data_IF_115193471563
#
_entry.id   IF_115193471563
#
_cell.length_a   1.000
_cell.length_b   1.000
_cell.length_c   1.000
_cell.angle_alpha   90.00
_cell.angle_beta   90.00
_cell.angle_gamma   90.00
#
_symmetry.space_group_name_H-M   'P 1'
#
loop_
_entity.id
_entity.type
_entity.pdbx_description
1 polymer ?
#
# COMPACT_ATOMS: atom_id res chain seq x y z
N UNK A 1 -33.98 -48.38 27.22
CA UNK A 1 -34.25 -47.28 26.26
C UNK A 1 -33.34 -47.93 24.70
N UNK A 2 -34.04 -47.98 24.20
CA UNK A 2 -33.73 -48.82 22.84
C UNK A 2 -32.70 -47.80 21.73
N UNK A 3 -31.45 -48.13 21.34
CA UNK A 3 -30.79 -47.32 20.64
C UNK A 3 -31.70 -47.12 19.37
N UNK A 4 -31.83 -46.11 18.79
CA UNK A 4 -32.25 -46.14 17.23
C UNK A 4 -31.12 -46.13 16.15
N UNK A 5 -31.18 -47.34 15.38
CA UNK A 5 -29.71 -47.48 14.39
C UNK A 5 -30.26 -46.42 13.30
N UNK A 6 -29.81 -45.93 12.86
CA UNK A 6 -29.33 -45.22 11.37
C UNK A 6 -29.24 -46.27 10.60
N UNK A 7 -29.51 -46.43 9.29
CA UNK A 7 -29.00 -47.50 8.45
C UNK A 7 -28.81 -46.25 6.75
N UNK A 8 -27.27 -46.63 6.39
CA UNK A 8 -26.94 -46.01 5.46
C UNK A 8 -26.38 -47.59 4.60
N UNK A 9 -27.64 -47.12 3.60
CA UNK A 9 -27.17 -48.29 2.62
C UNK A 9 -26.25 -47.73 1.07
N UNK A 10 -24.97 -48.19 1.52
CA UNK A 10 -24.14 -47.63 0.60
C UNK A 10 -23.47 -48.97 0.58
N UNK A 11 -24.61 -49.89 -0.88
CA UNK A 11 -23.84 -51.23 -0.93
C UNK A 11 -22.64 -50.77 -2.05
N UNK A 12 -21.38 -51.43 -2.09
CA UNK A 12 -20.04 -52.46 -2.09
C UNK A 12 -20.36 -53.63 -1.87
N UNK A 13 -20.34 -54.69 -2.51
CA UNK A 13 -20.14 -56.04 -1.90
C UNK A 13 -21.19 -56.61 -0.65
N UNK A 14 -22.17 -56.32 -0.27
CA UNK A 14 -23.08 -56.95 0.59
C UNK A 14 -22.49 -57.43 2.26
N UNK A 15 -21.79 -55.92 2.14
CA UNK A 15 -21.69 -56.15 3.97
C UNK A 15 -22.21 -54.48 4.29
N UNK A 16 -23.01 -55.02 5.21
CA UNK A 16 -23.99 -53.86 6.06
C UNK A 16 -23.05 -53.64 7.24
N UNK A 17 -22.34 -51.73 7.05
CA UNK A 17 -21.11 -51.71 8.37
C UNK A 17 -22.16 -50.92 9.46
N UNK A 18 -22.33 -51.34 10.36
CA UNK A 18 -22.98 -51.03 11.35
C UNK A 18 -21.91 -50.26 11.54
N UNK A 19 -21.95 -48.48 11.91
CA UNK A 19 -21.36 -47.46 12.10
C UNK A 19 -21.76 -47.05 13.58
N UNK A 20 -21.36 -47.52 14.53
CA UNK A 20 -21.57 -46.79 16.25
C UNK A 20 -21.40 -46.24 16.28
N UNK A 21 -22.22 -44.74 17.01
CA UNK A 21 -22.25 -43.35 17.40
C UNK A 21 -20.59 -42.92 17.91
N UNK A 22 -20.08 -43.52 18.49
CA UNK A 22 -18.60 -43.42 18.70
C UNK A 22 -17.37 -43.38 17.52
N UNK A 23 -17.78 -44.31 16.37
CA UNK A 23 -17.59 -44.64 15.49
C UNK A 23 -17.43 -43.65 14.78
N UNK A 24 -18.61 -42.73 14.36
CA UNK A 24 -19.48 -41.51 13.53
C UNK A 24 -18.17 -40.02 14.55
N UNK A 25 -18.22 -40.22 15.70
CA UNK A 25 -17.44 -39.33 16.50
C UNK A 25 -16.04 -39.25 16.04
N UNK A 26 -15.03 -40.52 16.49
CA UNK A 26 -13.83 -40.86 16.00
C UNK A 26 -13.66 -40.63 14.57
N UNK A 27 -14.77 -40.97 13.68
CA UNK A 27 -14.72 -40.38 11.92
C UNK A 27 -14.50 -38.70 11.97
N UNK A 28 -15.69 -37.69 12.64
CA UNK A 28 -15.55 -36.01 12.89
C UNK A 28 -14.40 -35.62 12.97
N UNK A 29 -14.02 -35.79 14.04
CA UNK A 29 -12.31 -35.86 15.15
C UNK A 29 -11.57 -35.88 13.86
N UNK A 30 -11.20 -36.88 12.96
CA UNK A 30 -10.45 -37.60 11.84
C UNK A 30 -10.32 -36.11 10.88
N UNK A 31 -11.34 -36.07 10.23
CA UNK A 31 -11.73 -35.06 9.33
C UNK A 31 -11.38 -33.61 10.02
N UNK A 32 -11.49 -33.37 11.11
CA UNK A 32 -11.36 -31.63 11.30
C UNK A 32 -10.34 -31.38 11.68
N UNK A 33 -9.14 -33.00 12.13
CA UNK A 33 -7.82 -32.65 12.16
C UNK A 33 -6.98 -32.67 10.88
N UNK A 34 -7.69 -32.99 9.78
CA UNK A 34 -6.94 -33.18 8.59
C UNK A 34 -7.43 -31.52 8.13
N UNK A 35 -8.44 -30.85 8.26
CA UNK A 35 -8.52 -30.03 7.76
C UNK A 35 -7.82 -28.71 8.74
N UNK A 36 -7.25 -28.89 9.67
CA UNK A 36 -6.33 -27.69 10.73
C UNK A 36 -4.97 -28.20 10.55
N UNK A 37 -4.34 -29.48 9.64
CA UNK A 37 -3.48 -29.95 9.22
C UNK A 37 -2.76 -28.75 8.35
N UNK A 38 -3.85 -29.09 7.05
CA UNK A 38 -3.94 -28.53 6.01
C UNK A 38 -3.93 -27.19 5.99
N UNK A 39 -4.59 -26.58 6.48
CA UNK A 39 -4.33 -24.93 6.95
C UNK A 39 -3.64 -24.48 7.74
N UNK A 40 -2.85 -25.36 8.40
CA UNK A 40 -1.99 -24.71 9.13
C UNK A 40 -1.08 -24.42 8.15
N UNK A 41 -0.61 -25.44 7.95
CA UNK A 41 0.55 -25.38 6.14
C UNK A 41 -0.07 -24.47 5.42
N UNK A 42 -1.12 -24.28 5.22
CA UNK A 42 -1.06 -23.00 3.70
C UNK A 42 -0.94 -21.62 4.73
N UNK A 43 -1.42 -21.38 5.54
CA UNK A 43 -0.86 -19.93 6.34
C UNK A 43 0.77 -19.53 6.73
N UNK A 44 1.07 -20.95 7.00
CA UNK A 44 2.86 -20.79 7.03
C UNK A 44 3.17 -20.79 5.96
N UNK A 45 2.76 -21.32 4.89
CA UNK A 45 3.83 -21.11 3.34
C UNK A 45 3.45 -19.59 2.71
N UNK A 46 2.09 -19.23 2.67
CA UNK A 46 2.09 -18.14 2.54
C UNK A 46 2.53 -16.63 3.87
N UNK A 47 2.55 -16.94 4.70
CA UNK A 47 3.44 -16.07 5.70
C UNK A 47 4.83 -16.22 5.42
N UNK A 48 5.71 -17.11 4.66
CA UNK A 48 7.03 -17.46 4.26
C UNK A 48 7.16 -16.68 3.37
N UNK A 49 6.44 -16.54 1.96
CA UNK A 49 6.76 -15.97 1.03
C UNK A 49 6.32 -14.34 1.38
N UNK A 50 5.50 -13.78 2.10
CA UNK A 50 5.46 -12.80 2.53
C UNK A 50 7.01 -11.91 3.01
N UNK A 51 7.37 -13.08 4.43
CA UNK A 51 8.54 -13.04 4.75
C UNK A 51 9.88 -12.26 3.70
N UNK A 52 9.77 -13.36 2.60
CA UNK A 52 11.05 -13.56 2.02
C UNK A 52 10.98 -12.27 1.04
N UNK A 53 10.02 -11.30 0.90
CA UNK A 53 9.86 -10.10 0.14
C UNK A 53 10.02 -8.94 0.91
N UNK A 54 9.40 -9.41 2.62
CA UNK A 54 10.22 -8.08 3.59
C UNK A 54 11.73 -8.46 3.48
N UNK A 55 11.78 -9.40 3.69
CA UNK A 55 13.45 -9.67 4.02
C UNK A 55 14.33 -9.31 3.15
N UNK A 56 14.36 -9.62 1.44
CA UNK A 56 15.25 -9.53 0.37
C UNK A 56 14.86 -8.20 -0.71
N UNK A 57 13.05 -8.03 -0.36
CA UNK A 57 12.73 -6.93 -1.73
C UNK A 57 12.50 -5.79 -0.88
N UNK A 58 12.21 -5.47 0.43
CA UNK A 58 12.46 -4.35 0.98
C UNK A 58 13.76 -4.17 2.23
N UNK A 59 14.04 -4.96 2.72
CA UNK A 59 15.42 -5.11 3.73
C UNK A 59 14.59 -4.85 5.21
N UNK A 60 13.44 -4.78 5.29
CA UNK A 60 12.87 -4.49 6.24
C UNK A 60 12.59 -4.95 7.74
N UNK A 61 13.55 -4.72 8.30
CA UNK A 61 13.80 -6.13 9.24
C UNK A 61 12.38 -5.81 10.18
N UNK A 62 11.83 -4.81 10.94
CA UNK A 62 10.24 -4.98 11.38
C UNK A 62 9.18 -5.90 11.05
N UNK A 63 9.11 -5.49 9.71
CA UNK A 63 8.09 -6.79 8.85
C UNK A 63 8.32 -8.28 9.03
N UNK A 64 9.52 -8.17 8.80
CA UNK A 64 10.19 -9.37 8.55
C UNK A 64 9.86 -10.29 9.93
N UNK A 65 10.85 -9.59 11.22
CA UNK A 65 10.67 -9.93 12.18
C UNK A 65 8.62 -10.43 12.47
N UNK A 66 7.88 -9.63 12.28
CA UNK A 66 6.74 -9.88 12.89
C UNK A 66 6.34 -11.50 11.64
N UNK A 67 6.17 -11.18 10.27
CA UNK A 67 6.06 -12.18 9.59
C UNK A 67 6.56 -13.48 10.22
N UNK A 68 8.00 -13.36 10.56
CA UNK A 68 8.52 -14.75 11.56
C UNK A 68 7.87 -15.07 12.74
N UNK A 69 7.53 -13.76 13.77
CA UNK A 69 6.66 -13.94 14.99
C UNK A 69 5.54 -14.95 14.51
N UNK A 70 4.41 -14.54 13.55
CA UNK A 70 3.45 -15.01 13.27
C UNK A 70 3.59 -16.51 12.86
N UNK A 71 4.34 -16.84 11.75
CA UNK A 71 4.82 -17.75 11.25
C UNK A 71 5.16 -19.19 12.37
N UNK A 72 5.71 -18.92 13.32
CA UNK A 72 5.96 -19.63 14.82
C UNK A 72 5.02 -19.56 15.56
N UNK A 73 4.06 -18.79 15.58
CA UNK A 73 3.27 -19.20 16.57
C UNK A 73 1.63 -19.84 15.80
N UNK A 74 1.58 -19.96 14.59
CA UNK A 74 0.59 -20.81 13.60
C UNK A 74 1.49 -22.41 14.32
N UNK A 75 2.83 -22.47 13.58
CA UNK A 75 3.28 -23.73 14.22
C UNK A 75 2.87 -24.17 15.29
N UNK A 76 3.39 -23.45 16.31
CA UNK A 76 3.55 -23.67 17.69
C UNK A 76 1.94 -24.47 17.86
N UNK A 77 0.94 -24.03 17.37
CA UNK A 77 -0.36 -25.01 17.97
C UNK A 77 -0.60 -26.36 16.53
N UNK A 78 0.56 -26.59 15.46
CA UNK A 78 1.10 -27.65 14.56
C UNK A 78 1.24 -28.86 15.65
N UNK A 79 0.49 -29.68 16.30
CA UNK A 79 0.74 -30.75 17.27
C UNK A 79 0.96 -32.13 16.16
N UNK A 80 1.99 -32.77 16.90
CA UNK A 80 1.62 -34.20 16.44
C UNK A 80 0.73 -35.01 15.79
N UNK A 81 -0.27 -34.68 16.79
CA UNK A 81 -1.32 -35.31 16.56
C UNK A 81 -2.13 -34.87 15.28
N UNK A 82 -1.87 -33.98 14.94
CA UNK A 82 -2.99 -33.00 13.48
C UNK A 82 -1.89 -33.28 12.69
N UNK A 83 -0.66 -34.06 12.45
CA UNK A 83 0.40 -33.74 10.98
C UNK A 83 -0.12 -35.59 11.20
N UNK A 84 -0.25 -36.08 12.30
CA UNK A 84 -0.48 -37.94 11.86
C UNK A 84 -2.07 -37.96 11.19
N UNK A 85 -3.21 -36.89 11.47
CA UNK A 85 -4.22 -37.17 10.21
C UNK A 85 -3.90 -36.54 8.89
N UNK A 86 -2.99 -35.89 8.54
CA UNK A 86 -2.44 -35.74 6.81
C UNK A 86 -3.21 -37.18 6.44
N UNK A 87 -3.24 -37.04 4.98
CA UNK A 87 -3.94 -37.83 4.27
C UNK A 87 -3.78 -36.74 2.35
N UNK A 88 -2.65 -36.58 2.02
CA UNK A 88 -2.32 -36.13 0.75
C UNK A 88 -2.79 -37.29 -0.01
N UNK A 89 -2.80 -38.23 -0.25
CA UNK A 89 -3.16 -39.81 -1.02
C UNK A 89 -4.53 -39.32 -1.92
N UNK A 90 -5.25 -39.12 -0.19
CA UNK A 90 -6.40 -38.96 -0.52
C UNK A 90 -7.38 -38.11 -0.26
N UNK A 91 -6.72 -37.15 -0.73
CA UNK A 91 -7.01 -35.29 -0.95
C UNK A 91 -7.96 -35.35 -2.39
N UNK A 92 -9.11 -35.05 -2.46
CA UNK A 92 -9.64 -35.10 -3.66
C UNK A 92 -9.27 -33.34 -4.77
N UNK A 93 -8.87 -32.48 -3.84
CA UNK A 93 -8.27 -31.20 -4.16
C UNK A 93 -6.48 -31.49 -4.92
N UNK A 94 -6.10 -32.27 -4.67
CA UNK A 94 -4.65 -32.33 -5.29
C UNK A 94 -4.49 -32.05 -6.81
N UNK A 95 -5.30 -32.57 -7.52
CA UNK A 95 -5.79 -32.48 -8.96
C UNK A 95 -6.46 -31.46 -9.64
N UNK A 96 -6.90 -30.47 -8.65
CA UNK A 96 -7.92 -29.13 -9.10
C UNK A 96 -7.15 -28.09 -8.87
N UNK A 97 -6.56 -27.62 -10.16
CA UNK A 97 -6.34 -26.52 -10.32
C UNK A 97 -7.31 -25.23 -10.98
N UNK A 98 -6.88 -23.93 -10.63
CA UNK A 98 -7.66 -22.93 -11.69
C UNK A 98 -6.28 -21.52 -12.08
N UNK A 99 -7.05 -21.59 -13.52
CA UNK A 99 -5.88 -20.88 -14.42
C UNK A 99 -5.57 -19.71 -13.92
N UNK A 100 -6.04 -18.82 -13.07
CA UNK A 100 -5.42 -17.61 -12.21
C UNK A 100 -4.85 -17.88 -11.34
N UNK A 101 -4.55 -19.60 -10.63
CA UNK A 101 -3.41 -19.86 -9.72
C UNK A 101 -1.71 -19.61 -10.51
N UNK A 102 -1.99 -19.82 -11.92
CA UNK A 102 -0.50 -20.37 -12.39
C UNK A 102 -0.07 -19.17 -12.90
N UNK A 103 -0.43 -17.67 -12.99
CA UNK A 103 0.04 -16.91 -13.30
C UNK A 103 0.33 -15.12 -11.98
N UNK A 104 1.22 -14.92 -12.14
CA UNK A 104 1.11 -13.51 -11.73
C UNK A 104 1.85 -12.43 -12.24
N UNK A 105 1.35 -11.54 -12.38
CA UNK A 105 1.31 -9.90 -12.73
C UNK A 105 2.81 -9.58 -12.22
N UNK A 106 2.74 -9.40 -11.02
CA UNK A 106 4.14 -9.25 -10.18
C UNK A 106 4.27 -9.33 -8.90
N UNK A 107 4.62 -8.39 -8.54
CA UNK A 107 5.08 -8.73 -7.17
C UNK A 107 3.88 -8.17 -5.86
N UNK A 108 3.19 -7.05 -6.75
CA UNK A 108 1.68 -7.15 -6.09
C UNK A 108 0.58 -8.22 -5.64
N UNK A 109 0.79 -8.50 -6.85
CA UNK A 109 -0.23 -9.24 -7.29
C UNK A 109 0.04 -10.70 -6.47
N UNK A 110 1.32 -11.09 -6.84
CA UNK A 110 1.96 -12.53 -5.46
C UNK A 110 1.60 -11.96 -4.76
N UNK A 111 1.66 -10.81 -3.69
CA UNK A 111 1.44 -10.39 -1.88
C UNK A 111 0.20 -10.65 -1.93
N UNK A 112 -0.48 -10.02 -2.64
CA UNK A 112 -2.40 -9.71 -2.50
C UNK A 112 -2.67 -11.44 -2.49
N UNK A 113 -2.39 -12.31 -3.52
CA UNK A 113 -2.91 -13.59 -3.34
C UNK A 113 -2.22 -14.74 -2.40
N UNK A 114 -1.14 -14.52 -1.31
CA UNK A 114 -0.37 -14.94 -0.65
C UNK A 114 -1.16 -14.68 0.63
N UNK A 115 -1.34 -13.19 0.98
CA UNK A 115 -1.77 -12.12 2.07
C UNK A 115 -3.83 -13.17 1.78
N UNK A 116 -4.59 -12.80 0.81
CA UNK A 116 -5.45 -13.64 0.95
C UNK A 116 -5.66 -15.16 1.57
N UNK A 117 -5.00 -15.69 0.82
CA UNK A 117 -4.64 -17.43 1.62
C UNK A 117 -4.41 -17.98 2.87
N UNK A 118 -3.30 -16.88 3.13
CA UNK A 118 -3.08 -16.50 5.00
C UNK A 118 -4.44 -16.53 5.75
N UNK A 119 -5.43 -15.44 5.05
CA UNK A 119 -6.48 -15.03 6.07
C UNK A 119 -7.82 -16.01 5.71
N UNK A 120 -7.53 -16.21 4.62
CA UNK A 120 -8.30 -17.71 4.25
C UNK A 120 -8.70 -18.97 5.50
N UNK A 121 -6.79 -19.41 5.67
CA UNK A 121 -6.53 -20.88 6.39
C UNK A 121 -6.66 -20.22 7.63
N UNK A 122 -6.56 -19.15 8.41
CA UNK A 122 -6.53 -18.55 9.64
C UNK A 122 -8.05 -18.76 9.90
N UNK A 123 -8.80 -18.02 8.76
CA UNK A 123 -10.22 -18.35 8.90
C UNK A 123 -10.89 -19.67 9.20
N UNK A 124 -10.43 -20.61 8.36
CA UNK A 124 -10.89 -21.91 8.56
C UNK A 124 -10.01 -22.65 10.08
N UNK A 125 -8.90 -21.78 10.23
CA UNK A 125 -8.27 -22.45 11.72
C UNK A 125 -9.28 -21.81 12.77
N UNK A 126 -9.43 -20.98 12.82
CA UNK A 126 -10.39 -20.15 13.79
C UNK A 126 -11.49 -20.85 14.10
N UNK A 127 -12.93 -21.12 12.82
CA UNK A 127 -13.60 -21.72 12.95
C UNK A 127 -13.37 -23.44 13.56
N UNK A 128 -13.05 -23.90 12.84
CA UNK A 128 -12.47 -25.99 13.12
C UNK A 128 -11.77 -25.76 14.38
N UNK A 129 -10.95 -25.09 14.35
CA UNK A 129 -10.12 -24.99 16.01
C UNK A 129 -10.72 -25.17 17.16
N UNK A 130 -12.13 -24.38 17.12
CA UNK A 130 -12.95 -24.68 18.43
C UNK A 130 -13.69 -25.73 18.39
N UNK A 131 -13.69 -26.30 17.38
CA UNK A 131 -13.49 -28.40 17.68
C UNK A 131 -12.67 -28.69 18.67
N UNK A 132 -11.12 -28.15 17.99
CA UNK A 132 -10.20 -29.20 18.69
C UNK A 132 -9.66 -28.58 20.35
N UNK A 133 -9.44 -27.39 20.21
CA UNK A 133 -9.44 -26.52 21.68
C UNK A 133 -9.58 -25.26 21.57
N UNK A 134 -10.48 -24.92 23.04
CA UNK A 134 -11.15 -24.03 23.05
C UNK A 134 -10.64 -22.32 23.08
N UNK A 135 -9.27 -21.88 23.64
CA UNK A 135 -8.40 -21.34 23.11
C UNK A 135 -7.77 -20.96 21.39
N UNK A 136 -7.93 -21.75 20.72
CA UNK A 136 -7.76 -22.16 19.33
C UNK A 136 -8.12 -21.01 18.55
N UNK A 137 -9.28 -21.05 18.62
CA UNK A 137 -10.28 -19.90 17.86
C UNK A 137 -10.15 -18.12 18.28
N UNK A 138 -9.68 -18.19 19.25
CA UNK A 138 -9.58 -16.88 19.65
C UNK A 138 -8.23 -16.32 19.53
N UNK A 139 -7.49 -17.33 19.53
CA UNK A 139 -5.25 -17.06 18.78
C UNK A 139 -5.86 -16.71 17.57
N UNK A 140 -6.45 -18.06 16.72
CA UNK A 140 -6.51 -17.31 15.12
C UNK A 140 -7.16 -16.32 14.47
N UNK A 141 -8.35 -16.14 15.59
CA UNK A 141 -8.84 -14.79 14.83
C UNK A 141 -7.67 -13.36 15.45
N UNK A 142 -7.23 -13.53 16.46
CA UNK A 142 -5.89 -12.34 16.88
C UNK A 142 -4.96 -12.42 15.87
N UNK A 143 -4.55 -13.51 15.26
CA UNK A 143 -3.49 -13.74 14.34
C UNK A 143 -4.11 -13.14 12.75
N UNK A 144 -5.18 -13.74 12.77
CA UNK A 144 -5.80 -12.97 11.28
C UNK A 144 -6.45 -11.24 11.32
N UNK A 145 -6.03 -10.81 12.50
CA UNK A 145 -6.08 -9.45 12.68
C UNK A 145 -4.60 -8.61 12.61
N UNK A 146 -3.89 -9.36 12.82
CA UNK A 146 -2.60 -9.38 12.97
C UNK A 146 -1.97 -8.91 11.44
N UNK A 147 -2.62 -10.45 10.69
CA UNK A 147 -2.31 -9.99 9.19
C UNK A 147 -2.73 -9.31 8.28
N UNK A 148 -3.92 -9.11 8.54
CA UNK A 148 -4.89 -7.83 8.18
C UNK A 148 -3.57 -6.18 7.87
N UNK A 149 -3.50 -6.31 9.58
CA UNK A 149 -2.24 -5.11 9.42
C UNK A 149 -1.02 -5.35 8.96
N UNK A 150 -0.88 -6.33 9.35
CA UNK A 150 0.78 -6.03 8.27
C UNK A 150 0.63 -5.87 6.45
N UNK A 151 -0.49 -6.63 5.90
CA UNK A 151 -1.31 -6.17 4.82
C UNK A 151 -0.65 -4.72 4.53
N UNK A 152 -2.08 -3.95 5.51
CA UNK A 152 -2.54 -2.83 5.28
C UNK A 152 -1.01 -1.71 5.20
N UNK A 153 0.30 -2.24 6.28
CA UNK A 153 1.74 -1.67 6.38
C UNK A 153 2.41 -1.92 4.89
N UNK A 154 2.39 -3.33 4.50
CA UNK A 154 3.02 -3.85 3.28
C UNK A 154 2.94 -3.21 1.88
N UNK A 155 1.88 -3.10 1.77
CA UNK A 155 1.23 -2.59 0.42
C UNK A 155 0.94 -1.33 0.37
N UNK A 156 1.04 -0.43 1.73
CA UNK A 156 1.64 1.29 1.65
C UNK A 156 2.69 1.75 1.51
N UNK A 157 3.94 0.49 2.14
CA UNK A 157 5.28 0.81 2.37
C UNK A 157 5.98 1.08 0.75
N UNK A 158 5.50 0.71 0.06
CA UNK A 158 6.51 0.76 -1.11
C UNK A 158 6.06 2.62 -1.90
N UNK A 159 5.00 2.55 -1.67
CA UNK A 159 4.12 4.20 -2.15
C UNK A 159 5.17 5.73 -0.70
N UNK A 160 5.14 5.03 0.64
CA UNK A 160 6.06 5.41 1.15
C UNK A 160 7.61 5.94 1.19
N UNK A 161 8.48 4.55 0.71
CA UNK A 161 9.85 4.83 0.58
C UNK A 161 10.08 5.37 -1.00
N UNK A 162 8.65 5.65 -2.07
CA UNK A 162 9.04 6.37 -3.64
C UNK A 162 9.02 7.74 -2.88
N UNK A 163 7.75 8.14 -1.72
CA UNK A 163 7.28 9.45 -1.50
C UNK A 163 9.12 9.93 -0.76
N UNK A 164 9.79 9.11 -0.29
CA UNK A 164 10.46 9.28 0.85
C UNK A 164 12.14 9.75 -0.53
N UNK A 165 12.20 8.76 -0.95
CA UNK A 165 13.01 9.06 -2.51
C UNK A 165 12.86 9.98 -3.36
N UNK A 166 11.82 10.83 -3.48
CA UNK A 166 11.67 11.41 -4.45
C UNK A 166 11.88 12.86 -3.83
N UNK A 167 12.58 13.46 -5.09
CA UNK A 167 13.42 14.75 -4.40
C UNK A 167 12.57 15.76 -5.38
N UNK A 168 12.01 15.56 -6.68
CA UNK A 168 11.36 16.58 -7.07
C UNK A 168 9.54 16.08 -7.50
N UNK A 169 9.23 17.21 -7.56
CA UNK A 169 7.99 16.85 -7.49
C UNK A 169 7.18 17.82 -8.60
N UNK A 170 6.66 16.99 -9.50
CA UNK A 170 5.59 17.86 -10.87
C UNK A 170 3.97 18.17 -10.32
N UNK A 171 3.87 19.60 -10.48
CA UNK A 171 2.55 19.89 -10.08
C UNK A 171 2.21 20.20 -11.56
N UNK A 172 0.85 19.50 -12.23
CA UNK A 172 0.63 20.14 -13.32
C UNK A 172 -0.30 21.45 -13.64
N UNK A 173 -0.48 21.81 -14.77
CA UNK A 173 -0.96 22.79 -14.87
C UNK A 173 -1.70 22.49 -16.50
N UNK A 174 -3.11 23.37 -16.83
CA UNK A 174 -3.89 22.73 -18.24
C UNK A 174 -2.43 23.33 -18.98
N UNK A 175 -2.40 22.25 -20.42
CA UNK A 175 -1.54 22.26 -21.51
C UNK A 175 -1.92 21.29 -22.32
N UNK A 176 -2.14 21.97 -23.77
CA UNK A 176 -2.20 21.03 -24.60
C UNK A 176 -1.81 19.67 -24.76
N UNK A 177 -0.45 19.57 -24.60
CA UNK A 177 0.35 18.63 -24.46
C UNK A 177 1.05 18.14 -23.69
N UNK A 178 0.22 18.11 -22.01
CA UNK A 178 0.28 17.91 -21.06
C UNK A 178 0.97 16.43 -21.00
N UNK A 179 0.46 15.18 -21.51
CA UNK A 179 0.76 13.68 -21.84
C UNK A 179 2.24 13.87 -21.89
N UNK A 180 2.84 14.16 -23.23
CA UNK A 180 4.68 14.56 -24.02
C UNK A 180 4.90 15.47 -23.22
N UNK A 181 4.73 16.42 -22.02
CA UNK A 181 5.43 16.94 -21.35
C UNK A 181 5.84 16.16 -19.97
N UNK A 182 4.94 15.42 -19.41
CA UNK A 182 4.96 14.85 -18.21
C UNK A 182 5.87 13.43 -18.57
N UNK A 183 5.56 12.90 -19.69
CA UNK A 183 6.14 11.66 -20.35
C UNK A 183 7.75 11.89 -20.19
N UNK A 184 8.15 13.37 -20.78
CA UNK A 184 9.70 13.65 -21.44
C UNK A 184 10.13 14.07 -19.73
N UNK A 185 9.35 14.51 -18.74
CA UNK A 185 9.97 14.58 -17.07
C UNK A 185 10.45 13.53 -16.46
N UNK A 186 9.38 12.11 -16.66
CA UNK A 186 9.40 10.94 -16.41
C UNK A 186 10.80 10.32 -16.93
N UNK A 187 11.14 10.59 -18.35
CA UNK A 187 11.93 10.37 -18.64
C UNK A 187 13.37 10.55 -18.38
N UNK A 188 13.47 12.05 -18.24
CA UNK A 188 14.21 13.07 -17.20
C UNK A 188 14.73 12.25 -15.43
N UNK A 189 13.74 11.52 -15.47
CA UNK A 189 13.86 10.71 -13.88
C UNK A 189 12.79 11.23 -13.10
N UNK A 190 12.29 11.76 -13.20
CA UNK A 190 10.62 12.37 -12.22
C UNK A 190 9.92 11.41 -11.41
N UNK A 191 10.13 11.19 -10.45
CA UNK A 191 9.57 10.07 -9.39
C UNK A 191 7.81 10.47 -9.06
N UNK A 192 7.33 11.89 -8.72
CA UNK A 192 6.25 12.31 -8.38
C UNK A 192 5.78 13.45 -9.12
N UNK A 193 4.38 12.57 -9.45
CA UNK A 193 3.31 13.99 -10.77
C UNK A 193 2.01 13.86 -9.60
N UNK A 194 1.33 15.35 -9.30
CA UNK A 194 0.24 15.62 -9.58
C UNK A 194 -0.67 16.23 -9.95
N UNK A 195 -1.67 15.64 -10.62
CA UNK A 195 -2.41 16.50 -11.21
C UNK A 195 -3.51 17.18 -10.75
N UNK A 196 -3.14 18.42 -11.49
CA UNK A 196 -4.09 19.54 -10.86
C UNK A 196 -4.76 20.20 -12.24
N UNK A 197 -5.78 20.46 -12.39
CA UNK A 197 -6.81 21.20 -13.57
C UNK A 197 -7.84 21.39 -12.49
N UNK A 198 -8.12 22.86 -12.30
CA UNK A 198 -9.18 23.25 -11.40
C UNK A 198 -10.27 23.48 -12.09
N UNK A 199 -10.36 23.95 -13.69
CA UNK A 199 -10.85 24.15 -14.51
C UNK A 199 -12.04 23.60 -15.38
N UNK A 200 -11.09 22.31 -15.71
CA UNK A 200 -11.75 21.25 -16.04
C UNK A 200 -13.15 20.57 -15.19
N UNK A 201 -14.08 20.46 -16.40
CA UNK A 201 -15.08 19.65 -15.91
C UNK A 201 -14.81 18.05 -14.94
N UNK A 202 -15.50 17.27 -14.30
CA UNK A 202 -15.50 16.23 -14.28
C UNK A 202 -15.18 15.06 -14.56
N UNK A 203 -15.75 15.02 -15.68
CA UNK A 203 -15.46 13.86 -17.01
C UNK A 203 -14.17 13.83 -17.91
N UNK A 204 -13.71 14.97 -18.00
CA UNK A 204 -12.47 15.85 -18.80
C UNK A 204 -11.12 14.90 -17.54
N UNK A 205 -11.77 15.48 -16.25
CA UNK A 205 -10.76 15.18 -15.37
C UNK A 205 -10.39 14.32 -14.98
N UNK A 206 -11.32 13.29 -15.33
CA UNK A 206 -10.90 12.02 -14.70
C UNK A 206 -10.71 11.05 -16.29
N UNK A 207 -10.70 11.18 -17.10
CA UNK A 207 -10.13 10.78 -18.05
C UNK A 207 -8.75 11.14 -18.44
N UNK A 208 -8.02 12.21 -18.14
CA UNK A 208 -7.02 12.90 -18.24
C UNK A 208 -6.15 12.06 -17.08
N UNK A 209 -6.97 12.17 -15.89
CA UNK A 209 -6.19 11.59 -14.49
C UNK A 209 -5.52 10.12 -14.48
N UNK A 210 -6.51 9.47 -15.76
CA UNK A 210 -6.95 7.94 -15.96
C UNK A 210 -5.46 7.59 -16.30
N UNK A 211 -5.35 8.42 -17.97
CA UNK A 211 -4.49 8.22 -18.59
C UNK A 211 -2.46 8.91 -17.81
N UNK A 212 -3.02 10.09 -17.04
CA UNK A 212 -1.70 10.48 -16.99
C UNK A 212 -1.00 9.22 -15.22
N UNK A 213 -2.10 8.68 -14.55
CA UNK A 213 -1.90 7.61 -13.45
C UNK A 213 -1.38 6.55 -14.99
N UNK A 214 -1.49 6.28 -15.41
CA UNK A 214 -1.11 4.56 -16.09
C UNK A 214 0.25 5.14 -16.54
N UNK A 215 0.67 6.64 -16.96
CA UNK A 215 2.20 7.06 -17.50
C UNK A 215 2.66 6.97 -16.47
N UNK A 216 2.73 7.43 -15.49
CA UNK A 216 3.21 7.58 -14.18
C UNK A 216 3.38 5.89 -14.11
N UNK A 217 2.64 5.30 -13.52
CA UNK A 217 2.68 4.03 -12.89
C UNK A 217 3.52 2.92 -14.29
N UNK A 218 3.37 3.46 -14.85
CA UNK A 218 4.18 2.45 -16.24
C UNK A 218 6.35 2.83 -16.20
N UNK A 219 6.15 4.17 -15.68
CA UNK A 219 7.07 4.65 -15.16
C UNK A 219 8.08 4.52 -13.39
N UNK A 220 7.09 3.43 -13.06
CA UNK A 220 7.23 3.81 -11.48
C UNK A 220 7.15 4.93 -11.02
N UNK A 221 6.53 5.56 -10.87
CA UNK A 221 6.40 7.15 -10.37
C UNK A 221 4.90 7.09 -9.85
N UNK A 222 4.79 7.80 -8.82
CA UNK A 222 3.85 8.07 -7.80
C UNK A 222 3.04 9.40 -8.68
N UNK A 223 1.47 8.89 -8.42
CA UNK A 223 0.52 9.53 -9.36
C UNK A 223 -0.43 10.49 -8.26
N UNK A 224 -0.50 11.89 -7.83
CA UNK A 224 -1.34 12.03 -6.81
C UNK A 224 -2.16 13.03 -7.56
N UNK A 225 -3.95 13.11 -6.71
CA UNK A 225 -4.76 13.60 -7.52
C UNK A 225 -4.33 15.03 -6.30
N UNK A 226 -4.84 15.86 -7.04
CA UNK A 226 -5.39 17.10 -6.77
C UNK A 226 -6.47 17.60 -5.77
N UNK A 227 -6.71 17.75 -4.51
CA UNK A 227 -8.22 18.77 -3.74
C UNK A 227 -8.71 17.30 -3.82
N UNK A 228 -8.91 16.48 -5.15
CA UNK A 228 -10.37 16.00 -5.44
C UNK A 228 -10.09 14.11 -4.87
N UNK A 229 -10.35 13.88 -3.61
CA UNK A 229 -10.57 12.71 -2.84
C UNK A 229 -11.35 11.50 -3.29
N UNK A 230 -12.82 11.80 -3.71
CA UNK A 230 -12.91 11.11 -4.49
C UNK A 230 -12.78 10.77 -6.02
N UNK A 231 -12.06 11.96 -7.08
CA UNK A 231 -11.61 11.39 -7.94
C UNK A 231 -10.28 10.31 -7.73
N UNK A 232 -9.40 11.14 -7.00
CA UNK A 232 -8.49 9.95 -6.41
C UNK A 232 -8.62 8.50 -6.34
N UNK A 233 -10.15 7.78 -5.65
CA UNK A 233 -10.32 7.40 -5.34
C UNK A 233 -10.93 6.40 -6.69
N UNK A 234 -11.54 6.89 -7.42
CA UNK A 234 -11.97 6.32 -8.98
C UNK A 234 -11.20 6.24 -9.71
N UNK A 235 -9.79 6.93 -10.33
CA UNK A 235 -8.67 6.32 -10.69
C UNK A 235 -7.83 5.60 -9.90
N UNK A 236 -7.62 4.95 -8.76
CA UNK A 236 -6.60 4.40 -7.81
C UNK A 236 -5.45 5.36 -7.83
N UNK A 237 -5.73 6.82 -7.42
CA UNK A 237 -4.46 6.91 -7.43
C UNK A 237 -3.52 6.80 -6.19
N UNK A 238 -2.22 6.92 -6.14
CA UNK A 238 -1.05 6.66 -5.29
C UNK A 238 -1.94 7.90 -3.77
N UNK A 239 -2.09 8.74 -4.14
CA UNK A 239 -2.68 9.32 -3.00
C UNK A 239 -3.26 10.93 -3.48
N UNK A 240 -3.57 12.02 -2.11
CA UNK A 240 -4.04 13.11 -2.68
C UNK A 240 -3.43 14.15 -2.30
N UNK A 241 -3.01 15.53 -2.46
CA UNK A 241 -2.78 17.02 -1.89
C UNK A 241 -3.28 17.62 -1.62
N UNK A 242 -4.10 17.75 -0.79
CA UNK A 242 -4.68 19.34 0.15
C UNK A 242 -4.66 20.37 0.29
N UNK A 243 -5.31 21.65 -0.04
CA UNK A 243 -4.99 22.76 0.33
C UNK A 243 -5.94 22.99 1.77
N UNK A 244 -5.40 24.30 2.46
CA UNK A 244 -5.67 24.64 3.72
C UNK A 244 -7.51 24.60 3.75
N UNK A 245 -7.76 25.25 2.38
CA UNK A 245 -9.82 25.21 2.73
C UNK A 245 -10.24 23.57 2.19
N UNK A 246 -9.57 22.66 1.25
CA UNK A 246 -10.21 21.44 1.61
C UNK A 246 -10.57 20.37 2.37
N UNK A 247 -10.92 18.87 1.56
CA UNK A 247 -11.62 18.05 3.10
C UNK A 247 -10.06 17.92 3.84
N UNK A 248 -10.63 17.90 5.77
CA UNK A 248 -9.87 18.09 6.25
C UNK A 248 -8.71 16.41 6.24
N UNK A 249 -7.58 16.33 6.72
CA UNK A 249 -6.61 15.29 6.60
C UNK A 249 -7.37 13.88 7.27
N UNK A 250 -8.14 13.80 8.42
CA UNK A 250 -8.77 12.88 9.52
C UNK A 250 -9.63 12.50 8.65
N UNK A 251 -10.59 13.11 7.61
CA UNK A 251 -11.76 12.58 7.21
C UNK A 251 -11.32 11.89 5.70
N UNK A 252 -10.15 12.37 4.43
CA UNK A 252 -9.60 12.01 3.43
C UNK A 252 -8.52 10.90 3.80
N UNK A 253 -8.28 10.61 5.19
CA UNK A 253 -7.47 9.35 5.64
C UNK A 253 -8.62 8.12 6.07
N UNK A 254 -9.42 8.71 6.36
CA UNK A 254 -11.08 7.66 6.11
C UNK A 254 -11.48 7.26 4.99
N UNK A 255 -11.51 7.96 4.08
CA UNK A 255 -11.84 7.30 2.61
C UNK A 255 -11.04 6.63 2.12
N UNK A 256 -10.02 6.95 2.43
CA UNK A 256 -8.43 6.84 1.34
C UNK A 256 -7.89 5.34 1.67
N UNK A 257 -8.18 5.15 2.98
CA UNK A 257 -7.34 4.02 3.99
C UNK A 257 -6.12 4.28 3.97
N UNK A 258 -5.36 3.71 5.27
CA UNK A 258 -4.20 3.89 5.31
C UNK A 258 -2.96 3.83 4.62
N UNK A 259 -3.12 3.47 3.09
CA UNK A 259 -2.09 2.91 2.03
C UNK A 259 -1.90 3.68 1.19
N UNK A 260 -2.81 5.11 1.12
CA UNK A 260 -2.88 6.10 0.23
C UNK A 260 -2.10 7.22 0.80
N UNK A 261 -1.40 8.09 -0.17
CA UNK A 261 -0.70 9.39 0.58
C UNK A 261 -1.55 10.59 0.77
N UNK A 262 -1.09 11.40 1.71
CA UNK A 262 -2.17 12.95 1.94
C UNK A 262 -0.78 13.49 2.07
N UNK A 263 -1.14 14.43 0.97
CA UNK A 263 -0.20 15.72 1.11
C UNK A 263 -0.92 17.06 1.85
N UNK A 264 -0.12 17.91 2.10
CA UNK A 264 -0.56 19.38 2.96
C UNK A 264 -0.33 20.71 2.46
N UNK A 265 -0.40 21.25 1.72
CA UNK A 265 -0.37 22.58 1.56
C UNK A 265 -0.15 23.38 2.71
N UNK A 266 1.34 24.02 2.97
CA UNK A 266 1.47 24.90 4.22
C UNK A 266 2.17 26.00 3.87
N UNK A 267 1.72 27.04 4.50
CA UNK A 267 2.19 28.79 4.04
C UNK A 267 3.01 29.05 5.36
N UNK A 268 3.12 28.62 6.38
CA UNK A 268 3.79 29.20 7.69
C UNK A 268 4.16 27.87 9.24
N UNK A 269 4.74 27.95 9.57
CA UNK A 269 4.90 27.35 10.83
C UNK A 269 3.73 26.65 11.71
N UNK A 270 2.61 27.63 11.59
CA UNK A 270 1.05 26.74 12.36
C UNK A 270 0.78 25.41 11.81
N UNK A 271 0.43 26.20 10.36
CA UNK A 271 -0.06 25.23 9.81
C UNK A 271 0.96 23.61 9.59
N UNK A 272 2.11 23.71 9.52
CA UNK A 272 3.14 22.72 8.87
C UNK A 272 2.85 21.91 10.49
N UNK A 273 3.25 22.03 11.78
CA UNK A 273 2.98 21.68 12.76
C UNK A 273 1.02 20.85 13.08
N UNK A 274 0.51 21.59 12.35
CA UNK A 274 -0.66 21.07 12.39
C UNK A 274 -1.27 20.10 11.27
N UNK A 275 -0.46 20.14 9.73
CA UNK A 275 -0.63 19.13 9.31
C UNK A 275 0.36 17.82 9.98
N UNK A 276 1.18 17.75 10.08
CA UNK A 276 2.02 16.77 11.06
C UNK A 276 0.87 16.09 11.97
N UNK A 277 0.86 16.99 12.73
CA UNK A 277 0.08 16.28 14.03
C UNK A 277 -1.45 15.70 13.36
N UNK A 278 -2.12 16.37 12.30
CA UNK A 278 -3.50 15.10 11.87
C UNK A 278 -3.05 14.40 10.82
N UNK A 279 -1.56 13.79 10.99
CA UNK A 279 -1.18 12.43 10.17
C UNK A 279 -1.01 12.96 8.12
N UNK A 280 -0.75 13.80 8.11
CA UNK A 280 -0.39 14.44 6.92
C UNK A 280 0.88 13.18 6.55
N UNK A 281 1.10 12.66 5.31
CA UNK A 281 2.18 12.14 4.50
C UNK A 281 3.11 12.68 4.45
N UNK A 282 3.30 14.09 4.01
CA UNK A 282 4.18 15.18 3.27
C UNK A 282 3.57 16.35 3.61
N UNK A 283 4.59 17.55 3.37
CA UNK A 283 3.73 19.06 2.98
C UNK A 283 4.53 19.42 2.43
N UNK A 284 3.56 20.54 1.47
CA UNK A 284 4.06 21.29 0.18
C UNK A 284 4.65 22.57 1.44
N UNK A 285 5.99 23.21 1.22
CA UNK A 285 6.14 24.28 2.29
C UNK A 285 6.56 25.27 0.83
N UNK A 286 5.46 26.82 1.06
CA UNK A 286 5.53 27.98 0.47
C UNK A 286 4.37 28.51 0.45
N UNK A 287 3.87 29.55 -0.91
CA UNK A 287 4.70 29.84 -2.19
C UNK A 287 6.28 30.36 -1.93
N UNK A 288 6.99 30.08 -2.08
CA UNK A 288 8.47 30.27 -1.21
C UNK A 288 9.23 31.90 -2.21
N UNK A 289 9.03 32.02 -3.88
CA UNK A 289 8.62 32.82 -4.42
C UNK A 289 7.08 33.54 -4.84
N UNK A 290 6.16 34.51 -5.34
CA UNK A 290 5.58 35.06 -5.70
C UNK A 290 5.21 34.38 -7.00
N UNK A 291 4.02 33.72 -6.99
CA UNK A 291 3.36 33.40 -8.42
C UNK A 291 2.22 33.27 -8.86
N UNK A 292 2.16 33.46 -9.84
CA UNK A 292 0.85 33.77 -10.37
C UNK A 292 -0.56 32.33 -10.19
N UNK A 293 0.58 31.18 -9.75
CA UNK A 293 -0.63 29.96 -9.30
C UNK A 293 -1.37 30.14 -8.60
N UNK A 294 -0.52 31.35 -7.58
CA UNK A 294 -1.59 31.24 -6.57
C UNK A 294 -1.61 33.08 -6.39
N UNK A 295 -2.41 33.75 -7.09
CA UNK A 295 -2.80 34.98 -6.84
C UNK A 295 -2.88 35.51 -5.48
N UNK A 296 -2.35 36.44 -4.81
CA UNK A 296 -2.89 37.34 -3.54
C UNK A 296 -2.65 36.56 -2.35
N UNK A 297 -1.78 35.78 -2.61
CA UNK A 297 -0.92 35.67 -1.08
C UNK A 297 0.45 35.72 -1.01
N UNK A 298 1.06 36.39 0.15
CA UNK A 298 2.20 36.46 -0.10
C UNK A 298 3.40 35.25 -0.18
N UNK A 299 4.32 35.84 -0.41
CA UNK A 299 5.72 34.63 -0.31
C UNK A 299 5.78 34.36 0.93
N UNK A 300 6.00 33.16 1.06
CA UNK A 300 6.49 32.80 2.62
C UNK A 300 8.25 32.89 2.40
N UNK A 301 8.90 32.98 2.00
CA UNK A 301 9.95 33.21 1.76
C UNK A 301 10.44 32.42 1.69
N UNK A 302 12.26 32.00 2.01
CA UNK A 302 13.32 31.33 2.31
C UNK A 302 13.19 31.20 3.99
N UNK A 303 12.73 32.21 4.52
CA UNK A 303 12.61 31.88 6.37
C UNK A 303 12.00 30.72 6.43
N UNK A 304 10.50 30.72 5.80
CA UNK A 304 9.99 29.45 6.11
C UNK A 304 10.66 27.89 5.61
N UNK A 305 11.36 28.08 4.30
CA UNK A 305 12.06 27.08 4.10
C UNK A 305 13.25 25.99 5.21
N UNK A 306 13.87 27.16 5.49
CA UNK A 306 14.80 27.23 6.68
C UNK A 306 13.95 26.48 7.68
N UNK A 307 13.02 27.24 7.99
CA UNK A 307 12.18 26.42 9.33
C UNK A 307 11.70 25.07 9.52
N UNK A 308 11.04 24.99 8.01
CA UNK A 308 10.80 23.79 7.48
C UNK A 308 12.01 22.50 7.62
N UNK A 309 13.20 22.75 7.35
CA UNK A 309 14.17 22.36 7.20
C UNK A 309 14.58 21.87 8.59
N UNK A 310 14.66 22.41 9.83
CA UNK A 310 14.50 22.29 11.06
C UNK A 310 13.55 21.73 12.07
N UNK A 311 12.26 21.62 11.84
CA UNK A 311 11.76 20.97 12.28
C UNK A 311 10.80 20.37 11.74
N UNK A 312 10.81 19.79 10.47
CA UNK A 312 9.80 18.97 10.15
C UNK A 312 10.71 17.22 10.27
N UNK A 313 9.14 16.92 10.61
CA UNK A 313 9.74 15.06 11.33
C UNK A 313 9.33 14.18 9.24
N UNK A 314 8.40 14.83 8.65
CA UNK A 314 8.04 14.48 7.52
C UNK A 314 8.57 15.10 6.62
N UNK A 315 8.56 14.22 5.08
CA UNK A 315 9.20 14.73 3.81
C UNK A 315 8.31 15.82 3.23
N UNK A 316 8.65 17.10 3.23
CA UNK A 316 7.87 18.15 2.80
C UNK A 316 8.98 18.78 1.14
N UNK A 317 8.38 19.42 0.55
CA UNK A 317 8.21 19.96 -0.53
C UNK A 317 8.54 21.66 -0.66
N UNK A 318 9.59 22.05 -0.74
CA UNK A 318 9.82 23.60 -1.23
C UNK A 318 9.19 23.82 -2.36
N UNK A 319 7.93 24.96 -2.87
CA UNK A 319 6.79 24.91 -3.82
C UNK A 319 7.34 26.57 -3.45
N UNK A 320 6.43 27.08 -5.08
CA UNK A 320 6.16 28.56 -5.77
C UNK A 320 7.19 29.42 -6.00
N UNK A 321 7.42 29.00 -7.52
CA UNK A 321 8.12 29.93 -7.97
C UNK A 321 9.20 30.31 -8.53
N UNK A 322 10.17 28.51 -8.21
CA UNK A 322 10.89 27.40 -8.34
C UNK A 322 11.31 27.03 -9.49
N UNK A 323 12.52 27.54 -9.89
CA UNK A 323 12.94 27.04 -11.94
C UNK A 323 14.46 27.12 -11.48
N UNK A 324 15.06 26.15 -12.41
CA UNK A 324 16.64 26.09 -12.71
C UNK A 324 17.46 27.39 -12.67
N UNK A 325 17.47 28.70 -12.52
CA UNK A 325 17.74 30.15 -11.76
C UNK A 325 17.83 30.17 -10.40
N UNK A 326 16.64 30.05 -9.84
CA UNK A 326 16.79 30.30 -8.14
C UNK A 326 17.13 28.83 -7.41
N UNK A 327 16.86 27.46 -7.93
CA UNK A 327 17.11 26.58 -7.11
C UNK A 327 18.46 26.55 -6.35
N UNK A 328 19.07 26.91 -6.65
CA UNK A 328 20.26 26.53 -5.35
C UNK A 328 20.04 28.12 -4.22
N UNK A 329 19.83 28.72 -4.14
CA UNK A 329 19.10 29.88 -2.95
C UNK A 329 18.24 28.93 -2.21
N UNK A 330 17.38 28.18 -2.83
CA UNK A 330 16.11 27.34 -2.33
C UNK A 330 16.70 25.86 -1.27
N UNK A 331 17.83 25.22 -1.86
CA UNK A 331 18.74 24.25 -1.49
C UNK A 331 19.72 25.06 -0.45
N UNK A 332 20.32 25.66 -0.45
CA UNK A 332 21.25 26.27 0.58
C UNK A 332 20.05 27.13 1.52
N UNK A 333 19.04 27.15 1.62
CA UNK A 333 17.89 27.33 2.86
C UNK A 333 17.31 25.76 3.36
N UNK A 334 18.02 24.74 2.93
CA UNK A 334 18.11 23.52 3.47
C UNK A 334 16.50 22.92 3.12
N UNK A 335 16.23 23.12 1.60
CA UNK A 335 15.57 21.98 0.93
C UNK A 335 16.21 20.92 0.07
N UNK A 336 15.69 20.03 0.46
CA UNK A 336 16.47 18.37 -0.16
C UNK A 336 15.37 18.06 -1.02
N UNK A 337 14.06 18.56 -1.39
CA UNK A 337 12.85 18.32 -1.78
C UNK A 337 12.05 19.82 -2.38
N UNK A 338 12.11 19.59 -3.56
CA UNK A 338 11.28 20.84 -4.57
C UNK A 338 10.21 20.32 -4.68
N UNK A 339 9.09 21.15 -5.18
CA UNK A 339 7.66 21.33 -6.14
C UNK A 339 8.21 22.15 -7.03
N UNK A 340 7.58 21.86 -8.43
CA UNK A 340 8.16 22.89 -9.69
C UNK A 340 6.16 22.63 -10.26
N UNK A 341 5.82 23.79 -11.27
CA UNK A 341 5.18 23.70 -12.12
C UNK A 341 5.81 23.81 -13.73
N UNK A 342 4.78 25.74 -13.89
CA UNK A 342 5.92 26.20 -15.09
C UNK A 342 7.12 26.07 -15.48
N UNK A 343 8.31 25.44 -14.93
CA UNK A 343 9.77 25.51 -14.75
C UNK A 343 10.04 24.10 -15.24
N UNK A 344 8.63 23.01 -15.51
CA UNK A 344 8.39 21.70 -16.17
C UNK A 344 7.22 21.68 -17.53
N UNK A 345 6.39 22.66 -16.80
CA UNK A 345 4.62 22.35 -18.16
C UNK A 345 5.24 23.24 -19.29
N UNK A 346 6.04 24.57 -19.06
CA UNK A 346 6.48 25.25 -20.25
C UNK A 346 7.37 25.08 -20.76
N UNK A 347 8.60 24.18 -20.02
CA UNK A 347 10.30 24.07 -20.82
C UNK A 347 9.61 23.56 -22.45
N UNK A 348 10.64 24.34 -23.03
CA UNK A 348 10.99 23.23 -24.26
C UNK A 348 11.85 21.96 -24.02
N UNK A 349 12.38 21.28 -23.25
CA UNK A 349 12.85 20.21 -23.01
C UNK A 349 12.94 20.19 -21.79
N UNK A 350 11.57 19.07 -21.41
CA UNK A 350 11.37 18.46 -19.70
C UNK A 350 12.19 18.14 -19.54
N UNK A 351 12.61 16.64 -20.71
CA UNK A 351 13.61 15.69 -19.59
C UNK A 351 14.88 16.51 -19.17
N UNK A 352 15.45 17.59 -20.10
CA UNK A 352 17.00 18.32 -19.82
C UNK A 352 16.41 18.71 -18.56
N UNK A 353 15.38 19.44 -18.42
CA UNK A 353 15.19 20.46 -17.15
C UNK A 353 14.93 19.86 -15.96
N UNK A 354 14.10 18.33 -15.71
CA UNK A 354 14.21 17.59 -14.73
C UNK A 354 15.75 17.34 -14.44
N UNK A 355 16.40 16.53 -15.31
CA UNK A 355 17.29 15.99 -15.13
C UNK A 355 18.79 17.03 -14.56
N UNK A 356 18.75 18.69 -14.81
CA UNK A 356 19.18 19.61 -14.03
C UNK A 356 18.76 19.51 -12.88
N UNK A 357 17.47 19.82 -12.38
CA UNK A 357 17.25 20.19 -11.17
C UNK A 357 17.02 19.05 -10.85
N UNK A 358 17.30 17.50 -10.47
CA UNK A 358 17.73 16.60 -9.65
C UNK A 358 19.08 16.31 -9.77
N UNK A 359 19.66 16.90 -10.88
CA UNK A 359 21.29 17.18 -10.64
C UNK A 359 21.52 18.10 -9.23
N UNK A 360 21.02 19.30 -9.20
CA UNK A 360 21.14 20.24 -8.05
C UNK A 360 20.69 19.61 -6.58
N UNK A 361 19.44 19.38 -6.53
CA UNK A 361 19.08 18.39 -5.60
C UNK A 361 20.22 17.14 -4.97
N UNK A 362 20.95 16.73 -6.01
CA UNK A 362 21.27 15.20 -5.53
C UNK A 362 22.27 15.68 -4.75
N UNK A 363 22.87 16.82 -5.46
CA UNK A 363 24.84 17.21 -4.44
C UNK A 363 24.72 17.44 -2.64
N UNK A 364 23.36 17.83 -2.43
CA UNK A 364 22.91 17.42 -0.79
C UNK A 364 22.43 15.97 -0.18
N UNK A 365 22.88 15.50 0.57
CA UNK A 365 22.48 14.36 1.10
C UNK A 365 21.53 14.30 1.47
N UNK A 366 20.89 13.49 1.66
CA UNK A 366 19.23 13.48 2.35
C UNK A 366 20.12 12.96 4.14
N UNK A 367 19.11 13.93 4.89
CA UNK A 367 19.52 13.74 6.21
C UNK A 367 17.99 12.63 6.85
#
# INVERSE_FOLDING_TARGET
MKEAGYYDESTTNGVVVMVTAQGQQKHIQQVVYRILDANLDRAREGLRIIEEWCRFGLNNSSMTEECKHLRQEVASWHTAELRTARDTAGDIGTELSHPQEEQRSGIKSLLQANFCRVQEALRVVEEYGKLYHPSMGKAFKQMRYQVYTLETNLMGYERHQLLWRSRLYLVTSPSDNLLETVEAALKGGLTLVQYRDKEADDTVRLEQAIKLRELCHSYGALFMMNDRVDLALAVDADGVHLGQQDMSIAIARQLLGPQRLIGRSTTNPQEMQKAIAEGADYIGVGPVYETPTKQGKPAAGLEYVRYAANNSTIPWFAIGGIDPNNINDVIDSGAERVAVVRSLIQAEQPTLVTQYLLSQLNRVKVR
#
